data_IF_137925766480
#
_entry.id   IF_137925766480
#
_cell.length_a   1.000
_cell.length_b   1.000
_cell.length_c   1.000
_cell.angle_alpha   90.00
_cell.angle_beta   90.00
_cell.angle_gamma   90.00
#
_symmetry.space_group_name_H-M   'P 1'
#
loop_
_entity.id
_entity.type
_entity.pdbx_description
1 polymer ?
#
# COMPACT_ATOMS: atom_id res chain seq x y z
N UNK A 1 27.77 3.20 7.78
CA UNK A 1 27.36 2.03 7.38
C UNK A 1 25.96 1.52 8.25
N UNK A 2 25.86 1.26 9.29
CA UNK A 2 24.82 1.00 9.60
C UNK A 2 23.50 1.73 9.78
N UNK A 3 23.54 2.80 9.05
CA UNK A 3 22.02 3.68 9.38
C UNK A 3 21.73 3.80 8.02
N UNK A 4 22.13 3.29 6.66
CA UNK A 4 21.14 2.66 5.33
C UNK A 4 20.91 1.52 5.29
N UNK A 5 21.64 0.47 6.18
CA UNK A 5 21.03 -0.71 6.02
C UNK A 5 19.47 -1.25 7.00
N UNK A 6 19.54 -0.03 8.32
CA UNK A 6 18.37 -0.32 9.13
C UNK A 6 17.19 0.53 8.40
N UNK A 7 17.38 2.01 7.78
CA UNK A 7 16.52 2.39 6.96
C UNK A 7 16.00 1.66 5.97
N UNK A 8 16.30 0.81 5.07
CA UNK A 8 16.33 -0.24 3.90
C UNK A 8 15.10 -1.25 4.49
N UNK A 9 15.84 -1.86 5.86
CA UNK A 9 15.33 -2.49 6.92
C UNK A 9 13.98 -2.13 7.29
N UNK A 10 13.67 -0.92 7.26
CA UNK A 10 12.28 -0.14 7.97
C UNK A 10 11.53 -0.19 7.01
N UNK A 11 11.91 0.38 5.73
CA UNK A 11 10.87 0.59 4.74
C UNK A 11 10.40 -1.24 3.80
N UNK A 12 11.57 -1.70 4.28
CA UNK A 12 11.27 -3.42 3.57
C UNK A 12 9.94 -3.78 4.62
N UNK A 13 10.14 -3.26 6.10
CA UNK A 13 9.05 -3.77 6.46
C UNK A 13 7.43 -2.95 6.26
N UNK A 14 7.54 -2.07 6.00
CA UNK A 14 6.23 -0.78 5.69
C UNK A 14 5.76 -1.57 4.71
N UNK A 15 6.49 -1.93 3.28
CA UNK A 15 6.57 -2.53 1.76
C UNK A 15 5.62 -3.31 2.52
N UNK A 16 5.84 -4.20 2.80
CA UNK A 16 5.63 -5.79 3.41
C UNK A 16 4.38 -5.86 3.91
N UNK A 17 4.10 -4.65 4.64
CA UNK A 17 2.65 -4.43 5.38
C UNK A 17 1.59 -4.18 4.69
N UNK A 18 2.03 -2.96 4.01
CA UNK A 18 1.32 -2.81 2.63
C UNK A 18 1.07 -3.99 1.60
N UNK A 19 1.42 -4.37 1.07
CA UNK A 19 1.59 -5.59 0.58
C UNK A 19 0.21 -6.78 1.22
N UNK A 20 0.38 -6.80 2.41
CA UNK A 20 -0.26 -8.36 2.92
C UNK A 20 -1.53 -7.35 3.62
N UNK A 21 -1.57 -6.19 3.78
CA UNK A 21 -2.73 -5.33 4.07
C UNK A 21 -3.61 -5.19 2.60
N UNK A 22 -2.96 -4.92 1.24
CA UNK A 22 -3.65 -4.92 -0.15
C UNK A 22 -4.20 -6.32 -0.94
N UNK A 23 -3.44 -7.25 -0.36
CA UNK A 23 -4.22 -8.59 -0.56
C UNK A 23 -5.40 -8.90 0.19
N UNK A 24 -5.50 -8.47 1.17
CA UNK A 24 -6.98 -8.93 2.01
C UNK A 24 -8.06 -7.31 2.00
N UNK A 25 -7.49 -6.45 1.14
CA UNK A 25 -8.17 -5.67 0.76
C UNK A 25 -8.82 -5.48 -0.16
N UNK A 26 -8.07 -6.09 -1.67
CA UNK A 26 -8.80 -6.71 -2.87
C UNK A 26 -9.69 -8.26 -2.87
N UNK A 27 -9.20 -8.92 -1.59
CA UNK A 27 -9.75 -10.11 -1.66
C UNK A 27 -11.77 -9.45 -0.88
N UNK A 28 -11.01 -8.89 -0.17
CA UNK A 28 -13.14 -8.56 1.18
C UNK A 28 -13.39 -7.49 -0.10
N UNK A 29 -12.85 -6.92 -1.23
CA UNK A 29 -13.54 -5.58 -2.15
C UNK A 29 -13.89 -6.29 -3.86
N UNK A 30 -13.41 -7.89 -3.70
CA UNK A 30 -13.98 -8.02 -4.82
C UNK A 30 -13.16 -8.10 -6.09
N UNK A 31 -12.08 -7.30 -6.11
CA UNK A 31 -10.85 -7.05 -7.46
C UNK A 31 -9.97 -7.82 -7.34
N UNK A 32 -10.23 -8.40 -8.55
CA UNK A 32 -9.45 -9.41 -9.38
C UNK A 32 -8.22 -9.04 -9.45
N UNK A 33 -7.90 -8.16 -9.91
CA UNK A 33 -6.39 -7.06 -9.24
C UNK A 33 -5.99 -5.96 -9.30
N UNK A 34 -4.83 -5.84 -8.34
CA UNK A 34 -4.94 -4.43 -8.09
C UNK A 34 -3.18 -4.19 -8.35
N UNK A 35 -2.91 -3.42 -9.29
CA UNK A 35 -1.76 -2.45 -10.29
C UNK A 35 -1.29 -0.96 -9.25
N UNK A 36 0.07 -1.88 -8.86
CA UNK A 36 1.07 -0.67 -7.99
C UNK A 36 1.45 0.26 -9.15
N UNK A 37 1.07 1.23 -9.26
CA UNK A 37 1.89 2.55 -10.05
C UNK A 37 3.14 2.84 -9.82
N UNK A 38 4.19 2.05 -9.88
CA UNK A 38 5.54 1.92 -10.07
C UNK A 38 6.04 2.35 -11.33
N UNK A 39 7.04 3.27 -11.42
CA UNK A 39 8.20 3.61 -12.77
C UNK A 39 7.78 3.47 -14.25
N UNK A 40 6.39 3.61 -14.02
CA UNK A 40 5.83 4.02 -15.52
C UNK A 40 5.07 2.78 -16.10
N UNK A 41 5.14 2.10 -15.72
CA UNK A 41 4.52 0.66 -16.08
C UNK A 41 3.41 0.91 -16.66
N UNK A 42 2.46 1.53 -16.53
CA UNK A 42 1.06 1.73 -16.64
C UNK A 42 0.69 3.20 -17.82
N UNK A 43 0.54 2.92 -18.97
CA UNK A 43 0.35 4.17 -19.75
C UNK A 43 -0.70 4.62 -19.90
N UNK A 44 -1.96 4.05 -19.20
CA UNK A 44 -3.35 5.09 -18.79
C UNK A 44 -4.01 4.08 -17.86
N UNK A 45 -4.99 4.31 -17.05
CA UNK A 45 -5.85 3.62 -15.85
C UNK A 45 -7.04 4.73 -16.28
N UNK A 46 -8.12 4.32 -16.03
CA UNK A 46 -9.39 4.78 -15.84
C UNK A 46 -9.22 5.88 -14.14
N UNK A 47 -9.94 7.04 -14.44
CA UNK A 47 -9.59 7.89 -12.92
C UNK A 47 -10.57 7.30 -11.68
N UNK A 48 -11.26 6.68 -12.20
CA UNK A 48 -12.54 5.76 -11.56
C UNK A 48 -12.16 4.70 -10.97
N UNK A 49 -10.77 4.10 -11.16
CA UNK A 49 -10.09 2.85 -11.04
C UNK A 49 -8.83 2.75 -9.93
N UNK A 50 -8.90 4.25 -9.96
CA UNK A 50 -7.94 4.81 -8.53
C UNK A 50 -7.55 4.35 -7.48
N UNK A 51 -7.65 3.66 -6.58
CA UNK A 51 -8.19 3.35 -5.23
C UNK A 51 -7.43 3.89 -4.06
N UNK A 52 -5.96 4.54 -4.62
CA UNK A 52 -5.09 5.11 -3.61
C UNK A 52 -5.35 5.39 -2.35
N UNK A 53 -6.92 6.93 -3.15
CA UNK A 53 -6.86 7.33 -1.32
C UNK A 53 -7.55 6.35 -0.57
N UNK A 54 -8.76 5.08 -1.08
CA UNK A 54 -9.53 4.50 -0.42
C UNK A 54 -8.71 3.84 0.34
N UNK A 55 -7.78 3.30 -0.15
CA UNK A 55 -6.21 1.96 0.64
C UNK A 55 -5.76 2.99 1.93
N UNK A 56 -5.68 4.06 1.65
CA UNK A 56 -4.72 5.28 2.25
C UNK A 56 -5.66 5.08 3.45
N UNK A 57 -6.71 5.75 3.30
CA UNK A 57 -8.05 5.87 4.49
C UNK A 57 -8.32 4.85 5.34
N UNK A 58 -8.12 3.79 4.59
CA UNK A 58 -8.77 2.07 5.57
C UNK A 58 -7.45 1.68 5.79
N UNK A 59 -6.11 2.04 5.23
CA UNK A 59 -5.02 1.42 6.04
C UNK A 59 -4.56 1.86 7.71
N UNK A 60 -4.43 3.43 7.35
CA UNK A 60 -5.06 4.55 8.68
C UNK A 60 -5.83 4.20 9.27
N UNK A 61 -7.13 3.64 9.20
CA UNK A 61 -8.07 2.95 10.47
C UNK A 61 -7.47 2.12 10.96
N UNK A 62 -7.05 0.81 10.15
CA UNK A 62 -6.33 -0.28 10.66
C UNK A 62 -4.95 0.42 11.50
N UNK A 63 -4.53 1.31 11.29
CA UNK A 63 -2.42 1.15 12.02
C UNK A 63 -3.09 2.46 12.57
N UNK A 64 -4.08 3.26 13.00
CA UNK A 64 -3.82 4.63 13.60
C UNK A 64 -3.60 3.87 14.95
N UNK A 65 -2.80 4.43 15.83
CA UNK A 65 -2.54 4.63 17.25
C UNK A 65 -3.70 5.65 17.43
N UNK A 66 -4.33 4.94 18.55
CA UNK A 66 -5.16 6.14 18.94
C UNK A 66 -4.42 7.18 19.96
N UNK A 67 -4.58 8.30 19.16
CA UNK A 67 -3.39 9.28 20.22
C UNK A 67 -3.72 9.15 21.50
N UNK A 68 -2.66 9.21 22.40
CA UNK A 68 -2.86 9.21 23.64
C UNK A 68 -3.13 10.28 24.06
#
# INVERSE_FOLDING_TARGET
QNSSQEEQRLTQNVLTTVNTYLLRFGKKNGYKMIFIAANGNIAYADPGSDITDKVVEQLNKEYAVPAK
#
